data_IF_848500310992
#
_entry.id   IF_848500310992
#
_cell.length_a   1.000
_cell.length_b   1.000
_cell.length_c   1.000
_cell.angle_alpha   90.00
_cell.angle_beta   90.00
_cell.angle_gamma   90.00
#
_symmetry.space_group_name_H-M   'P 1'
#
loop_
_entity.id
_entity.type
_entity.pdbx_description
1 polymer ?
#
# COMPACT_ATOMS: atom_id res chain seq x y z
N UNK A 1 -10.74 9.48 6.45
CA UNK A 1 -9.74 9.41 5.29
C UNK A 1 -9.10 8.53 5.33
N UNK A 2 -9.94 7.19 4.28
CA UNK A 2 -10.04 6.04 4.60
C UNK A 2 -9.20 4.80 3.43
N UNK A 3 -8.29 4.32 4.12
CA UNK A 3 -7.10 3.23 3.44
C UNK A 3 -7.85 2.35 3.60
N UNK A 4 -7.28 1.28 2.63
CA UNK A 4 -7.87 -0.26 2.63
C UNK A 4 -6.17 -1.11 2.31
N UNK A 5 -6.14 -2.27 2.48
CA UNK A 5 -5.37 -2.85 1.68
C UNK A 5 -5.85 -3.83 1.03
N UNK A 6 -5.45 -4.16 0.00
CA UNK A 6 -5.62 -4.92 -1.39
C UNK A 6 -4.44 -5.77 -1.44
N UNK A 7 -5.15 -7.18 -1.35
CA UNK A 7 -4.04 -8.15 -2.02
C UNK A 7 -4.85 -8.57 -3.43
N UNK A 8 -3.96 -9.01 -4.27
CA UNK A 8 -3.38 -9.38 -5.13
C UNK A 8 -2.75 -9.97 -6.10
N UNK A 9 -2.88 -11.03 -7.41
CA UNK A 9 -1.34 -11.93 -7.51
C UNK A 9 -1.15 -11.40 -9.24
N UNK A 10 -0.08 -11.29 -9.23
CA UNK A 10 0.59 -10.62 -10.93
C UNK A 10 0.30 -11.98 -11.81
N UNK A 11 0.44 -11.30 -13.22
CA UNK A 11 0.54 -12.33 -13.91
C UNK A 11 1.55 -13.14 -13.95
N UNK A 12 2.93 -12.30 -13.49
CA UNK A 12 3.66 -13.57 -13.48
C UNK A 12 4.25 -14.30 -11.94
N UNK A 13 2.71 -14.00 -11.50
CA UNK A 13 2.58 -15.41 -10.21
C UNK A 13 3.20 -14.80 -8.71
N UNK A 14 3.25 -13.56 -8.75
CA UNK A 14 3.89 -12.89 -7.61
C UNK A 14 2.74 -12.15 -6.55
N UNK A 15 1.99 -13.13 -5.68
CA UNK A 15 1.79 -12.12 -4.13
C UNK A 15 2.10 -10.75 -4.16
N UNK A 16 1.06 -9.66 -4.23
CA UNK A 16 1.15 -8.07 -4.17
C UNK A 16 0.09 -8.12 -3.26
N UNK A 17 0.33 -7.16 -1.90
CA UNK A 17 -0.11 -6.39 -0.73
C UNK A 17 0.02 -4.95 -1.32
N UNK A 18 -1.17 -4.12 -1.39
CA UNK A 18 -1.14 -2.51 -1.74
C UNK A 18 -1.64 -1.80 -0.43
N UNK A 19 -1.43 -0.81 0.37
CA UNK A 19 -2.15 0.49 0.61
C UNK A 19 -2.63 1.12 0.09
N UNK A 20 -4.11 1.44 -0.15
CA UNK A 20 -4.33 2.16 -0.84
C UNK A 20 -5.16 3.29 -0.35
N UNK A 21 -4.74 4.70 -0.30
CA UNK A 21 -5.89 5.84 0.16
C UNK A 21 -6.85 6.10 -0.83
N UNK A 22 -8.10 6.16 -0.11
CA UNK A 22 -9.23 6.99 -1.09
C UNK A 22 -9.41 8.37 -0.80
N UNK A 23 -9.47 8.92 -1.75
CA UNK A 23 -9.76 10.57 -1.19
C UNK A 23 -11.27 10.90 -2.13
N UNK A 24 -11.86 11.77 -1.94
CA UNK A 24 -12.71 12.66 -2.28
C UNK A 24 -12.44 13.75 -2.44
N UNK A 25 -12.26 14.40 -3.48
CA UNK A 25 -12.29 15.99 -4.23
C UNK A 25 -13.86 16.34 -4.30
N UNK A 26 -13.67 17.55 -3.39
CA UNK A 26 -14.75 18.60 -3.08
C UNK A 26 -14.74 19.61 -4.87
N UNK A 27 -15.62 19.18 -5.52
CA UNK A 27 -15.21 20.01 -6.86
C UNK A 27 -16.56 21.21 -6.46
N UNK A 28 -16.69 22.18 -7.20
CA UNK A 28 -17.19 23.42 -8.00
C UNK A 28 -18.74 22.71 -8.95
N UNK A 29 -18.55 21.70 -9.52
CA UNK A 29 -19.36 20.93 -10.49
C UNK A 29 -20.20 19.96 -9.93
N UNK A 30 -20.29 19.68 -8.48
CA UNK A 30 -21.15 19.00 -7.80
C UNK A 30 -20.98 17.26 -7.94
N UNK A 31 -20.12 17.19 -8.84
CA UNK A 31 -19.52 15.84 -8.69
C UNK A 31 -18.23 15.42 -8.22
N UNK A 32 -18.94 14.00 -7.35
CA UNK A 32 -18.01 14.03 -6.62
C UNK A 32 -17.37 12.80 -7.14
N UNK A 33 -16.20 12.89 -6.80
CA UNK A 33 -14.60 12.23 -7.79
C UNK A 33 -13.93 12.07 -6.45
N UNK A 34 -14.06 10.19 -6.51
CA UNK A 34 -12.94 9.18 -6.09
C UNK A 34 -11.61 9.34 -6.61
N UNK A 35 -10.42 9.60 -6.42
CA UNK A 35 -9.58 9.03 -6.40
C UNK A 35 -8.37 8.23 -5.21
N UNK A 36 -8.00 7.79 -5.86
CA UNK A 36 -7.12 6.08 -5.25
C UNK A 36 -5.63 6.36 -5.59
N UNK A 37 -5.00 6.04 -4.35
CA UNK A 37 -3.39 6.55 -4.22
C UNK A 37 -2.74 5.55 -3.68
N UNK A 38 -1.84 5.06 -4.44
CA UNK A 38 -0.94 3.52 -3.36
C UNK A 38 0.05 4.56 -3.14
N UNK A 39 0.22 4.03 -1.34
CA UNK A 39 0.95 4.76 -0.44
C UNK A 39 2.05 3.75 -0.16
N UNK A 40 1.70 2.55 -0.12
CA UNK A 40 2.62 1.26 0.23
C UNK A 40 2.19 -0.01 -0.66
N UNK A 41 3.46 -0.48 -0.63
CA UNK A 41 3.45 -2.10 -1.09
C UNK A 41 4.06 -2.74 -0.24
N UNK A 42 3.93 -4.52 -0.60
CA UNK A 42 4.68 -5.37 -0.17
C UNK A 42 4.46 -6.51 -1.80
N UNK A 43 6.01 -7.26 -2.23
CA UNK A 43 5.84 -8.23 -2.65
C UNK A 43 6.36 -9.49 -2.70
N UNK A 44 5.53 -10.13 -2.56
CA UNK A 44 6.07 -11.88 -1.89
C UNK A 44 7.24 -12.59 -3.30
N UNK A 45 8.49 -12.57 -3.22
CA UNK A 45 9.21 -12.94 -4.25
C UNK A 45 10.01 -14.17 -4.06
N UNK A 46 9.93 -14.49 -3.10
CA UNK A 46 9.82 -16.07 -2.91
C UNK A 46 8.80 -16.79 -1.69
N UNK A 47 9.44 -17.67 -1.24
CA UNK A 47 8.43 -18.61 0.24
C UNK A 47 8.76 -17.54 1.48
N UNK A 48 9.98 -17.15 1.44
CA UNK A 48 10.87 -16.96 2.71
C UNK A 48 11.48 -15.32 2.01
N UNK A 49 10.81 -14.58 1.26
CA UNK A 49 11.28 -13.54 0.65
C UNK A 49 10.41 -12.62 -0.05
N UNK A 50 10.14 -10.99 1.12
CA UNK A 50 9.06 -10.26 0.42
C UNK A 50 10.04 -8.81 0.39
N UNK A 51 9.93 -7.84 -0.18
CA UNK A 51 9.87 -6.50 -0.85
C UNK A 51 9.25 -5.59 -0.12
N UNK A 52 9.18 -5.12 0.68
CA UNK A 52 8.31 -3.48 0.76
C UNK A 52 8.80 -2.70 0.11
N UNK A 53 8.14 -1.47 -0.57
CA UNK A 53 8.13 -0.59 -1.08
C UNK A 53 7.36 0.96 -0.37
N UNK A 54 7.77 2.31 -0.35
CA UNK A 54 6.68 2.90 0.11
C UNK A 54 6.95 3.83 -1.47
N UNK A 55 5.24 5.08 -1.37
CA UNK A 55 5.30 6.11 -2.47
C UNK A 55 6.43 6.74 -2.35
N UNK A 56 7.39 7.03 -2.18
CA UNK A 56 8.48 7.81 -2.43
C UNK A 56 9.95 7.03 -2.94
N UNK A 57 9.48 5.93 -3.45
CA UNK A 57 10.34 4.46 -4.34
C UNK A 57 11.39 3.99 -2.88
N UNK A 58 11.17 4.73 -1.81
CA UNK A 58 12.02 3.49 -0.97
C UNK A 58 11.72 2.03 -0.76
N UNK A 59 12.65 1.34 -0.55
CA UNK A 59 12.28 -0.17 -0.73
C UNK A 59 13.13 -0.80 0.64
N UNK A 60 12.17 -2.23 1.01
CA UNK A 60 12.92 -2.70 2.00
C UNK A 60 12.70 -4.25 1.88
N UNK A 61 14.23 -4.90 2.49
CA UNK A 61 13.38 -6.66 2.13
C UNK A 61 13.44 -7.16 3.13
N UNK A 62 12.63 -8.26 3.55
CA UNK A 62 12.12 -8.90 4.39
C UNK A 62 12.07 -10.48 4.30
N UNK A 63 12.28 -11.17 5.50
CA UNK A 63 12.08 -12.68 5.49
C UNK A 63 10.61 -13.20 5.85
N UNK A 64 9.66 -12.37 6.18
CA UNK A 64 8.64 -12.66 6.32
C UNK A 64 7.81 -11.53 6.13
N UNK A 65 6.08 -11.77 5.81
CA UNK A 65 5.17 -10.80 5.52
C UNK A 65 4.87 -9.54 6.82
N UNK A 66 5.20 -10.13 8.13
CA UNK A 66 4.78 -9.72 9.19
C UNK A 66 5.83 -8.08 9.28
N UNK A 67 6.98 -8.73 9.01
CA UNK A 67 7.89 -7.77 9.25
C UNK A 67 8.05 -6.42 8.39
N UNK A 68 7.70 -7.10 6.72
CA UNK A 68 7.53 -5.93 5.52
C UNK A 68 6.43 -5.41 6.40
N UNK A 69 5.29 -5.74 6.42
CA UNK A 69 3.69 -5.16 7.16
C UNK A 69 4.29 -3.80 8.48
N UNK A 70 4.87 -4.25 9.15
CA UNK A 70 5.53 -3.58 10.64
C UNK A 70 6.34 -2.99 9.74
N UNK A 71 7.20 -2.82 8.92
CA UNK A 71 7.39 -1.81 8.69
C UNK A 71 7.21 -0.86 7.84
N UNK A 72 6.21 -0.63 7.25
CA UNK A 72 5.39 -0.16 6.54
C UNK A 72 4.64 0.19 7.57
N UNK A 73 3.48 0.10 8.18
CA UNK A 73 3.15 0.82 9.07
C UNK A 73 3.84 1.46 9.76
N UNK A 74 5.54 1.52 10.64
CA UNK A 74 6.04 2.52 10.97
C UNK A 74 6.40 3.28 10.08
N UNK A 75 7.24 3.49 8.44
CA UNK A 75 7.51 4.46 7.95
C UNK A 75 5.52 5.02 7.70
N UNK A 76 4.83 5.04 7.34
CA UNK A 76 3.96 5.19 7.54
C UNK A 76 3.04 5.78 8.76
N UNK A 77 3.56 6.14 9.87
CA UNK A 77 3.65 6.49 10.89
C UNK A 77 2.38 7.59 11.27
N UNK A 78 1.76 8.14 9.88
CA UNK A 78 0.90 9.39 10.10
C UNK A 78 -0.28 8.66 9.50
N UNK A 79 -0.58 7.31 9.56
CA UNK A 79 -2.09 6.98 8.89
C UNK A 79 -2.99 7.16 10.10
N UNK A 80 -3.20 8.45 10.23
CA UNK A 80 -4.29 8.72 10.83
C UNK A 80 -5.83 8.82 10.35
N UNK A 81 -6.25 7.29 10.96
CA UNK A 81 -7.64 7.07 10.62
C UNK A 81 -8.17 8.15 10.62
N UNK A 82 -8.54 8.55 10.04
CA UNK A 82 -9.84 9.98 9.69
C UNK A 82 -11.30 9.49 9.78
#
# INVERSE_FOLDING_TARGET
MNVEWIQYRRADGIDCWRLIQYQEESRMDGISKHYKVILAGIDKRSDTWYQAHLSDGQTCPFKNYGSAFFWIVKSCKTLSAG
#
